data_IF_929026558881
#
_entry.id   IF_929026558881
#
_cell.length_a   1.000
_cell.length_b   1.000
_cell.length_c   1.000
_cell.angle_alpha   90.00
_cell.angle_beta   90.00
_cell.angle_gamma   90.00
#
_symmetry.space_group_name_H-M   'P 1'
#
loop_
_entity.id
_entity.type
_entity.pdbx_description
1 polymer ?
#
# COMPACT_ATOMS: atom_id res chain seq x y z
N UNK A 1 16.96 10.37 -14.57
CA UNK A 1 15.71 9.57 -14.47
C UNK A 1 15.31 8.71 -13.34
N UNK A 2 16.23 7.92 -13.40
CA UNK A 2 15.83 6.92 -12.26
C UNK A 2 15.92 7.02 -10.94
N UNK A 3 16.89 7.83 -10.61
CA UNK A 3 17.25 8.44 -9.05
C UNK A 3 15.27 8.61 -8.42
N UNK A 4 14.35 9.62 -9.74
CA UNK A 4 13.43 10.34 -9.37
C UNK A 4 12.28 8.87 -8.88
N UNK A 5 12.21 7.76 -9.56
CA UNK A 5 11.53 6.97 -9.36
C UNK A 5 11.73 6.41 -7.69
N UNK A 6 12.81 6.09 -7.41
CA UNK A 6 13.57 5.75 -6.07
C UNK A 6 13.00 6.88 -4.83
N UNK A 7 13.17 8.06 -5.04
CA UNK A 7 12.34 9.00 -4.75
C UNK A 7 11.23 9.03 -4.53
N UNK A 8 10.36 9.08 -5.35
CA UNK A 8 9.07 9.52 -5.11
C UNK A 8 8.74 7.41 -4.49
N UNK A 9 9.23 6.47 -4.57
CA UNK A 9 8.94 5.63 -3.99
C UNK A 9 9.24 5.33 -2.24
N UNK A 10 10.19 6.41 -2.24
CA UNK A 10 11.19 6.52 -0.65
C UNK A 10 9.72 7.32 0.06
N UNK A 11 8.96 7.57 -0.96
CA UNK A 11 7.90 8.94 -0.06
C UNK A 11 6.70 8.56 -0.41
N UNK A 12 6.16 7.93 -1.24
CA UNK A 12 4.39 7.52 -1.30
C UNK A 12 4.24 5.93 -0.61
N UNK A 13 5.35 5.17 -0.44
CA UNK A 13 5.37 3.81 -0.18
C UNK A 13 5.04 3.88 1.72
N UNK A 14 5.72 4.74 2.65
CA UNK A 14 5.25 5.25 3.87
C UNK A 14 4.32 5.58 4.29
N UNK A 15 3.85 6.51 3.53
CA UNK A 15 2.73 7.14 3.48
C UNK A 15 1.20 6.57 3.24
N UNK A 16 1.55 5.77 2.24
CA UNK A 16 0.33 4.34 1.55
C UNK A 16 0.26 3.89 2.66
N UNK A 17 1.69 3.26 3.12
CA UNK A 17 1.37 2.38 4.49
C UNK A 17 0.76 3.11 5.33
N UNK A 18 1.37 3.87 6.51
CA UNK A 18 0.73 4.52 7.35
C UNK A 18 -0.60 4.91 7.67
N UNK A 19 -0.68 5.74 6.41
CA UNK A 19 -2.08 6.23 6.11
C UNK A 19 -3.20 4.77 6.11
N UNK A 20 -2.89 3.50 5.24
CA UNK A 20 -3.50 2.00 5.77
C UNK A 20 -3.86 1.89 7.21
N UNK A 21 -2.93 1.80 7.58
CA UNK A 21 -3.06 1.49 9.39
C UNK A 21 -3.41 2.62 10.19
N UNK A 22 -3.45 3.82 9.72
CA UNK A 22 -4.15 4.83 10.31
C UNK A 22 -5.57 4.59 10.70
N UNK A 23 -6.27 4.35 8.92
CA UNK A 23 -7.21 4.03 8.77
C UNK A 23 -7.95 2.58 9.55
N UNK A 24 -7.13 2.03 9.35
CA UNK A 24 -7.62 0.81 9.99
C UNK A 24 -8.22 0.71 11.64
N UNK A 25 -6.48 1.69 12.15
CA UNK A 25 -7.02 1.65 13.77
C UNK A 25 -8.57 2.52 13.90
N UNK A 26 -8.70 3.31 13.36
CA UNK A 26 -10.01 4.04 13.46
C UNK A 26 -10.76 3.26 13.28
N UNK A 27 -10.87 1.99 12.81
CA UNK A 27 -12.06 0.96 12.55
C UNK A 27 -11.88 -0.18 13.32
N UNK A 28 -11.43 -0.20 14.29
CA UNK A 28 -11.08 -1.09 14.62
C UNK A 28 -12.21 -2.73 14.39
N UNK A 29 -11.47 -3.91 13.66
CA UNK A 29 -12.52 -5.05 13.69
C UNK A 29 -13.05 -4.83 11.86
N UNK A 30 -13.00 -3.66 10.98
CA UNK A 30 -13.17 -3.81 9.91
C UNK A 30 -12.09 -4.37 9.14
N UNK A 31 -11.02 -4.83 9.65
CA UNK A 31 -10.10 -5.60 8.31
C UNK A 31 -10.30 -7.45 8.78
N UNK A 32 -10.23 -7.45 10.07
CA UNK A 32 -11.04 -8.43 10.58
C UNK A 32 -12.29 -9.25 9.80
N UNK A 33 -13.72 -8.54 9.77
CA UNK A 33 -14.67 -8.28 9.19
C UNK A 33 -14.68 -8.60 7.89
N UNK A 34 -13.91 -7.72 7.10
CA UNK A 34 -13.43 -8.24 5.56
C UNK A 34 -12.60 -9.61 5.56
N UNK A 35 -11.72 -9.70 5.95
CA UNK A 35 -11.19 -10.97 5.99
C UNK A 35 -12.09 -12.28 5.85
N UNK A 36 -12.98 -11.96 7.17
CA UNK A 36 -13.95 -13.04 7.34
C UNK A 36 -14.74 -13.27 6.15
N UNK A 37 -15.58 -12.01 5.46
CA UNK A 37 -16.75 -12.58 5.06
C UNK A 37 -15.94 -12.49 3.10
N UNK A 38 -14.62 -12.48 2.86
CA UNK A 38 -13.99 -13.24 1.71
C UNK A 38 -14.09 -14.38 1.78
N UNK A 39 -13.99 -15.07 2.76
CA UNK A 39 -14.25 -16.60 3.16
C UNK A 39 -12.73 -17.18 2.26
N UNK A 40 -11.54 -17.08 2.45
CA UNK A 40 -10.28 -17.07 1.86
C UNK A 40 -9.61 -18.00 3.23
N UNK A 41 -9.81 -17.18 4.47
CA UNK A 41 -8.81 -17.54 5.48
C UNK A 41 -9.85 -18.44 6.13
N UNK A 42 -9.34 -19.34 7.06
CA UNK A 42 -10.19 -19.73 8.40
C UNK A 42 -10.65 -19.03 9.18
N UNK A 43 -12.08 -18.88 9.96
CA UNK A 43 -12.73 -17.88 10.39
C UNK A 43 -11.69 -17.85 11.79
N UNK A 44 -10.91 -18.79 12.23
CA UNK A 44 -10.18 -18.80 13.65
C UNK A 44 -8.93 -18.09 13.37
N UNK A 45 -8.54 -17.73 11.92
CA UNK A 45 -7.13 -17.17 11.28
C UNK A 45 -7.41 -15.89 11.18
N UNK A 46 -8.79 -15.29 10.49
CA UNK A 46 -9.33 -14.37 10.54
C UNK A 46 -8.68 -12.84 11.34
N UNK A 47 -8.61 -12.79 12.59
CA UNK A 47 -8.31 -12.18 13.90
C UNK A 47 -6.65 -11.66 13.47
N UNK A 48 -5.78 -13.27 13.79
CA UNK A 48 -4.11 -13.37 13.61
C UNK A 48 -3.79 -12.82 12.04
N UNK A 49 -4.38 -13.15 10.89
CA UNK A 49 -4.16 -12.68 9.82
C UNK A 49 -4.10 -11.00 9.90
N UNK A 50 -5.51 -10.57 10.02
CA UNK A 50 -5.45 -9.14 9.95
C UNK A 50 -4.62 -8.23 11.25
N UNK A 51 -4.22 -8.50 12.17
CA UNK A 51 -3.06 -8.41 13.14
C UNK A 51 -1.88 -8.07 12.46
N UNK A 52 -1.71 -9.11 11.68
CA UNK A 52 -0.30 -9.49 11.48
C UNK A 52 0.22 -8.52 10.13
N UNK A 53 -1.07 -8.70 9.44
CA UNK A 53 -1.02 -7.53 8.16
C UNK A 53 -0.72 -5.94 8.09
N UNK A 54 -1.79 -5.80 9.85
CA UNK A 54 -1.21 -4.40 10.44
C UNK A 54 -0.79 -3.86 10.58
N UNK A 55 0.41 -5.68 11.82
CA UNK A 55 1.53 -5.09 12.31
C UNK A 55 2.78 -4.69 10.85
N UNK A 56 2.67 -5.84 9.68
CA UNK A 56 3.77 -5.60 9.22
C UNK A 56 3.56 -4.16 8.11
N UNK A 57 2.76 -3.75 7.44
CA UNK A 57 2.44 -2.36 7.33
C UNK A 57 2.70 -1.45 8.23
N UNK A 58 2.33 -1.28 9.29
CA UNK A 58 2.77 -0.49 10.58
C UNK A 58 4.73 -0.16 10.84
N UNK A 59 5.05 -1.67 10.66
CA UNK A 59 6.26 -2.21 10.97
C UNK A 59 7.11 -1.16 9.31
N UNK A 60 6.94 -1.76 8.44
CA UNK A 60 7.57 -1.00 7.26
C UNK A 60 6.96 -0.18 7.04
N UNK A 61 6.16 0.95 7.09
CA UNK A 61 5.67 2.43 6.80
C UNK A 61 6.42 2.86 8.19
N UNK A 62 6.87 2.38 9.03
CA UNK A 62 8.00 3.25 10.18
C UNK A 62 9.32 3.09 9.96
N UNK A 63 9.48 2.15 9.68
CA UNK A 63 11.32 1.48 9.08
C UNK A 63 11.41 2.91 7.49
N UNK A 64 10.46 2.58 6.67
CA UNK A 64 11.04 3.54 5.58
C UNK A 64 10.80 5.26 5.59
N UNK A 65 9.46 5.42 6.51
CA UNK A 65 9.30 6.74 7.02
C UNK A 65 10.40 7.16 8.09
N UNK A 66 11.34 6.65 8.71
CA UNK A 66 12.64 7.05 9.65
C UNK A 66 13.85 7.20 8.68
N UNK A 67 13.98 5.75 8.18
CA UNK A 67 15.13 5.69 7.26
C UNK A 67 15.22 7.08 6.22
N UNK A 68 13.77 7.54 5.42
CA UNK A 68 13.88 8.56 4.60
C UNK A 68 14.11 9.77 5.38
N UNK A 69 13.55 9.89 6.14
CA UNK A 69 14.31 11.64 7.36
C UNK A 69 15.40 11.33 7.48
N UNK A 70 16.46 10.35 8.22
CA UNK A 70 17.63 9.81 8.62
C UNK A 70 18.72 9.80 7.13
N UNK A 71 17.78 9.86 5.93
CA UNK A 71 18.56 9.15 4.71
C UNK A 71 19.57 8.35 4.38
N UNK A 72 19.00 7.33 5.32
CA UNK A 72 19.75 6.14 5.21
C UNK A 72 19.21 5.30 4.38
N UNK A 73 20.46 4.73 3.32
CA UNK A 73 19.92 4.35 2.05
C UNK A 73 19.59 2.51 2.26
N UNK A 74 20.34 2.19 2.99
CA UNK A 74 20.62 0.41 3.15
C UNK A 74 18.93 0.12 3.46
N UNK A 75 18.77 0.47 4.74
CA UNK A 75 17.20 0.74 5.59
C UNK A 75 15.99 1.21 4.52
N UNK A 76 16.23 2.31 3.65
CA UNK A 76 15.46 2.93 2.37
C UNK A 76 15.15 1.40 1.85
N UNK A 77 16.15 0.67 1.14
CA UNK A 77 16.45 -0.62 0.31
C UNK A 77 15.56 -1.36 0.77
N UNK A 78 15.63 -2.11 2.28
CA UNK A 78 15.03 -3.44 3.00
C UNK A 78 13.84 -2.89 3.36
N UNK A 79 13.11 -1.74 3.59
CA UNK A 79 11.80 -1.25 3.55
C UNK A 79 11.07 -1.20 2.23
N UNK A 80 11.83 -0.91 1.30
CA UNK A 80 11.05 -0.91 0.11
C UNK A 80 11.04 -2.60 -0.71
N UNK A 81 12.00 -3.26 -0.35
CA UNK A 81 11.65 -4.80 -0.32
C UNK A 81 11.11 -5.63 0.57
N UNK A 82 10.71 -5.11 1.12
CA UNK A 82 9.30 -5.70 2.32
C UNK A 82 7.99 -5.18 1.91
N UNK A 83 8.60 -3.74 1.88
CA UNK A 83 7.02 -3.51 0.84
C UNK A 83 6.69 -3.62 -0.38
N UNK A 84 7.45 -4.29 -1.11
CA UNK A 84 7.56 -5.07 -2.16
C UNK A 84 6.93 -6.19 -2.11
N UNK A 85 7.30 -7.29 -1.30
CA UNK A 85 6.81 -8.44 -1.05
C UNK A 85 5.51 -8.33 -0.13
N UNK A 86 5.02 -7.39 0.38
CA UNK A 86 3.75 -7.21 0.92
C UNK A 86 3.20 -6.51 0.25
N UNK A 87 3.03 -5.99 -0.47
CA UNK A 87 2.53 -5.51 -1.39
C UNK A 87 2.23 -5.93 -3.04
N UNK A 88 3.15 -7.10 -3.14
CA UNK A 88 3.20 -8.31 -3.85
C UNK A 88 1.95 -8.75 -3.50
N UNK A 89 1.93 -9.74 -2.46
CA UNK A 89 1.10 -10.85 -1.26
C UNK A 89 -0.27 -10.27 -1.70
N UNK A 90 -0.37 -8.54 -1.32
CA UNK A 90 -1.72 -8.15 -1.73
C UNK A 90 -2.65 -7.97 -2.71
N UNK A 91 -1.54 -7.63 -3.99
CA UNK A 91 -1.81 -8.11 -5.10
C UNK A 91 -2.59 -8.68 -5.30
N UNK A 92 -1.88 -10.33 -5.35
CA UNK A 92 -2.24 -11.93 -5.75
C UNK A 92 -3.57 -12.15 -5.04
N UNK A 93 -3.54 -12.05 -3.48
CA UNK A 93 -4.76 -12.57 -3.11
C UNK A 93 -5.82 -11.45 -3.23
N UNK A 94 -5.77 -9.90 -3.31
CA UNK A 94 -6.96 -9.20 -3.89
C UNK A 94 -7.29 -9.62 -5.43
N UNK A 95 -6.48 -9.83 -6.34
CA UNK A 95 -6.45 -10.25 -8.16
C UNK A 95 -7.42 -12.02 -7.59
N UNK A 96 -6.87 -12.48 -6.97
CA UNK A 96 -7.81 -13.95 -6.48
C UNK A 96 -9.26 -13.51 -5.68
N UNK A 97 -9.21 -13.05 -4.84
CA UNK A 97 -10.87 -12.76 -3.95
C UNK A 97 -11.30 -11.96 -5.40
N UNK A 98 -11.04 -10.91 -6.08
CA UNK A 98 -11.84 -10.26 -7.07
C UNK A 98 -12.30 -10.91 -8.34
N UNK A 99 -11.73 -11.77 -8.80
CA UNK A 99 -12.13 -12.86 -9.52
C UNK A 99 -13.31 -13.85 -9.12
N UNK A 100 -12.85 -14.38 -7.46
CA UNK A 100 -13.60 -15.44 -6.78
C UNK A 100 -15.13 -15.53 -6.26
N UNK A 101 -14.95 -13.89 -5.72
CA UNK A 101 -15.82 -13.41 -4.98
C UNK A 101 -16.12 -12.19 -4.96
N UNK A 102 -17.59 -12.17 -5.45
CA UNK A 102 -17.93 -10.50 -6.19
C UNK A 102 -18.61 -9.62 -4.94
N UNK A 103 -18.64 -8.92 -4.66
CA UNK A 103 -19.07 -8.08 -3.75
C UNK A 103 -18.43 -7.71 -2.43
N UNK A 104 -17.38 -8.54 -1.94
CA UNK A 104 -17.26 -8.59 -0.46
C UNK A 104 -15.90 -6.94 -0.51
N UNK A 105 -16.13 -7.03 1.10
CA UNK A 105 -15.12 -6.01 1.33
C UNK A 105 -13.69 -5.46 0.87
N UNK A 106 -13.04 -4.60 1.13
CA UNK A 106 -11.92 -4.91 0.73
C UNK A 106 -10.95 -4.74 2.23
N UNK A 107 -11.36 -4.11 3.12
CA UNK A 107 -11.21 -3.67 4.29
C UNK A 107 -9.53 -2.63 4.68
N UNK A 108 -9.26 -2.73 3.79
CA UNK A 108 -7.80 -1.58 3.32
C UNK A 108 -8.34 0.29 3.32
N UNK A 109 -9.57 0.70 3.22
CA UNK A 109 -9.76 1.95 2.77
C UNK A 109 -11.18 2.53 3.28
N UNK A 110 -11.58 1.54 4.27
CA UNK A 110 -13.15 1.51 5.12
C UNK A 110 -14.12 0.24 4.26
N UNK A 111 -14.77 0.18 5.17
CA UNK A 111 -15.49 -1.21 5.56
C UNK A 111 -16.55 -1.42 4.00
N UNK A 112 -17.16 -0.03 3.53
CA UNK A 112 -17.62 0.22 2.06
C UNK A 112 -17.40 -0.12 1.05
N UNK A 113 -15.60 0.00 0.99
CA UNK A 113 -15.22 -0.68 -0.46
C UNK A 113 -14.78 -1.67 -0.93
N UNK A 114 -15.78 -2.03 -2.20
CA UNK A 114 -15.68 -3.57 -3.02
C UNK A 114 -14.26 -3.92 -3.37
N UNK A 115 -13.50 -5.17 -3.11
CA UNK A 115 -12.96 -5.86 -3.77
C UNK A 115 -13.11 -5.85 -4.69
N UNK A 116 -12.28 -5.23 -5.91
CA UNK A 116 -12.38 -5.03 -7.23
C UNK A 116 -11.01 -5.59 -7.81
N UNK A 117 -10.79 -5.36 -8.82
CA UNK A 117 -9.36 -5.38 -9.89
C UNK A 117 -8.49 -4.42 -9.66
N UNK A 118 -9.41 -3.09 -9.36
CA UNK A 118 -8.93 -1.74 -9.32
C UNK A 118 -7.93 -1.74 -8.09
N UNK A 119 -8.45 -2.55 -7.24
CA UNK A 119 -7.74 -3.03 -5.61
C UNK A 119 -6.58 -3.40 -5.92
N UNK A 120 -6.70 -4.78 -6.59
CA UNK A 120 -5.54 -5.68 -7.01
C UNK A 120 -4.48 -4.87 -7.71
N UNK A 121 -4.63 -4.12 -8.87
CA UNK A 121 -4.23 -3.51 -9.59
C UNK A 121 -3.48 -1.97 -8.75
N UNK A 122 -4.07 -1.38 -8.26
CA UNK A 122 -2.87 -0.77 -7.05
C UNK A 122 -2.21 -1.60 -6.50
N UNK A 123 -2.24 -2.34 -6.02
CA UNK A 123 -1.49 -2.85 -5.03
C UNK A 123 -0.41 -3.50 -5.83
N UNK A 124 -0.49 -3.72 -7.21
CA UNK A 124 0.49 -4.13 -8.20
C UNK A 124 1.65 -3.05 -8.61
N UNK A 125 0.98 -1.65 -9.07
CA UNK A 125 1.47 -0.66 -9.00
C UNK A 125 2.43 -0.18 -8.08
N UNK A 126 2.08 0.15 -6.96
CA UNK A 126 2.74 -0.14 -5.29
C UNK A 126 3.82 -0.73 -5.44
N UNK A 127 3.51 -2.45 -5.67
CA UNK A 127 4.94 -3.63 -5.30
C UNK A 127 5.57 -3.53 -6.31
N UNK A 128 5.48 -3.17 -7.91
CA UNK A 128 6.51 -2.52 -8.88
C UNK A 128 7.24 -1.20 -8.22
N UNK A 129 6.61 0.13 -7.26
CA UNK A 129 7.41 1.06 -7.40
C UNK A 129 8.36 0.60 -6.22
N UNK A 130 7.61 -0.42 -5.21
CA UNK A 130 9.01 -0.32 -4.10
C UNK A 130 9.44 -1.33 -4.47
N UNK A 131 9.91 -2.30 -5.70
CA UNK A 131 10.51 -2.99 -6.10
C UNK A 131 11.75 -1.90 -6.76
N UNK A 132 11.39 -0.87 -7.28
CA UNK A 132 11.91 -0.06 -7.93
C UNK A 132 13.06 0.49 -7.16
N UNK A 133 12.45 1.30 -5.75
CA UNK A 133 12.82 1.68 -4.51
C UNK A 133 14.06 0.86 -3.75
N UNK A 134 13.32 -0.46 -3.43
CA UNK A 134 14.52 -1.46 -3.72
C UNK A 134 16.34 -1.75 -4.03
N UNK A 135 15.77 -1.68 -5.33
CA UNK A 135 16.85 -2.27 -6.53
C UNK A 135 17.35 -1.02 -6.73
N UNK A 136 16.97 0.48 -6.46
CA UNK A 136 17.93 1.81 -6.52
C UNK A 136 18.43 2.23 -5.44
N UNK A 137 17.88 2.38 -4.34
CA UNK A 137 17.94 3.21 -3.04
C UNK A 137 17.87 4.43 -3.28
N UNK A 138 18.68 5.14 -2.13
CA UNK A 138 18.20 6.58 -2.11
C UNK A 138 19.10 7.54 -3.19
N UNK A 139 19.12 8.30 -4.03
CA UNK A 139 20.21 9.24 -5.06
C UNK A 139 21.47 9.79 -3.75
N UNK A 140 22.94 9.76 -4.11
CA UNK A 140 23.78 10.24 -3.12
C UNK A 140 24.03 11.57 -3.07
N UNK A 141 24.02 11.75 -4.03
CA UNK A 141 23.75 13.66 -4.09
C UNK A 141 22.31 14.51 -5.11
N UNK A 142 21.20 14.05 -3.61
CA UNK A 142 19.97 14.74 -3.68
C UNK A 142 20.23 16.76 -3.81
N UNK A 143 19.90 17.06 -4.76
CA UNK A 143 19.61 18.46 -4.72
C UNK A 143 18.15 18.93 -3.84
N UNK A 144 18.44 19.96 -2.80
CA UNK A 144 16.78 20.19 -2.44
C UNK A 144 15.24 20.22 -3.20
N UNK A 145 15.67 20.70 -4.58
CA UNK A 145 15.04 20.39 -5.67
C UNK A 145 14.51 19.19 -6.24
N UNK A 146 15.47 18.38 -6.39
CA UNK A 146 15.21 16.81 -6.70
C UNK A 146 14.44 16.35 -5.43
N UNK A 147 14.93 16.64 -3.95
CA UNK A 147 13.78 15.89 -3.20
C UNK A 147 12.58 16.29 -3.21
N UNK A 148 12.43 17.79 -3.43
CA UNK A 148 11.36 18.31 -3.62
C UNK A 148 10.45 18.23 -4.10
N UNK A 149 10.38 17.76 -5.48
CA UNK A 149 10.30 17.90 -6.85
C UNK A 149 9.94 15.81 -6.52
N UNK A 150 10.77 14.75 -6.05
CA UNK A 150 9.95 13.80 -5.57
C UNK A 150 9.25 13.49 -4.00
N UNK A 151 9.56 14.39 -3.28
CA UNK A 151 8.52 14.33 -2.29
C UNK A 151 6.57 14.89 -2.90
N UNK A 152 6.72 16.03 -3.64
CA UNK A 152 5.67 16.11 -4.01
C UNK A 152 4.93 15.66 -5.44
N UNK A 153 5.51 14.49 -5.97
CA UNK A 153 5.72 13.83 -6.88
C UNK A 153 4.86 12.47 -6.25
N UNK A 154 5.76 11.92 -5.07
CA UNK A 154 5.15 10.66 -4.08
C UNK A 154 4.35 11.02 -3.51
N UNK A 155 3.65 12.26 -2.81
CA UNK A 155 2.20 12.51 -2.23
C UNK A 155 1.28 12.78 -3.44
N UNK A 156 1.84 13.21 -4.34
CA UNK A 156 0.38 13.05 -5.51
C UNK A 156 0.37 11.50 -5.93
N UNK A 157 0.92 11.47 -6.25
CA UNK A 157 0.81 9.29 -6.47
C UNK A 157 0.60 8.73 -5.71
N UNK A 158 0.56 8.81 -4.42
CA UNK A 158 0.47 8.28 -3.14
C UNK A 158 -1.69 8.86 -2.81
N UNK A 159 -1.66 10.07 -3.33
CA UNK A 159 -3.44 10.03 -3.17
C UNK A 159 -3.75 10.35 -4.42
N UNK A 160 -3.29 9.75 -5.73
CA UNK A 160 -4.37 9.50 -7.03
C UNK A 160 -4.66 8.10 -6.55
N UNK A 161 -3.27 7.24 -5.91
CA UNK A 161 -3.62 5.86 -5.89
C UNK A 161 -4.72 5.43 -4.42
N UNK A 162 -4.84 6.26 -3.44
CA UNK A 162 -5.83 6.56 -2.49
C UNK A 162 -7.00 6.55 -2.76
N UNK A 163 -7.41 7.44 -3.85
CA UNK A 163 -8.72 7.92 -4.06
C UNK A 163 -9.46 7.19 -4.98
N UNK A 164 -8.32 6.66 -5.95
CA UNK A 164 -8.39 5.48 -7.75
C UNK A 164 -9.90 4.50 -7.23
N UNK A 165 -9.92 3.72 -6.03
CA UNK A 165 -11.02 3.11 -6.07
C UNK A 165 -12.27 3.41 -5.84
N UNK A 166 -12.36 4.58 -4.88
CA UNK A 166 -13.59 5.74 -4.56
C UNK A 166 -14.23 6.25 -5.94
N UNK A 167 -13.18 6.62 -6.68
CA UNK A 167 -13.95 7.51 -7.94
C UNK A 167 -13.84 6.36 -8.92
N UNK A 168 -13.98 4.83 -8.94
CA UNK A 168 -14.35 4.18 -9.64
C UNK A 168 -15.70 3.65 -9.37
N UNK A 169 -15.98 3.23 -8.26
CA UNK A 169 -17.44 2.89 -8.00
C UNK A 169 -18.31 3.54 -8.25
N UNK A 170 -18.28 5.45 -7.49
CA UNK A 170 -19.35 6.32 -8.32
C UNK A 170 -19.55 6.12 -10.14
N UNK A 171 -19.01 5.75 -11.24
CA UNK A 171 -18.87 5.34 -12.35
C UNK A 171 -19.94 4.02 -12.83
N UNK A 172 -20.41 3.74 -11.84
CA UNK A 172 -21.28 1.91 -12.03
C UNK A 172 -22.56 2.90 -12.27
N UNK A 173 -23.08 3.14 -13.68
CA UNK A 173 -24.42 3.89 -13.44
C UNK A 173 -25.44 2.25 -13.08
N UNK A 174 -26.42 2.90 -12.20
CA UNK A 174 -27.67 1.87 -11.93
C UNK A 174 -28.60 1.46 -13.06
N UNK A 175 -27.98 0.24 -13.32
CA UNK A 175 -28.67 -0.16 -14.77
C UNK A 175 -29.74 -1.07 -14.06
#
# INVERSE_FOLDING_TARGET
MTGLLAGIAAVALPVVLLGSVFGQVRRPGAVVSAVRAQGVVPRALAGPAALAAIAAEAAVGLVGATSLVLRLDGPVRAASGAAAVLLGLYAVYAAYVSRTRRGVPCGCAGADTPMTGWVAGRAAALAALALAGALRGLPADWSAYEAAVAGTAGLGFAAILWTLPHAMIERRPAG
#
